data_IF_151657692923
#
_entry.id   IF_151657692923
#
_cell.length_a   1.000
_cell.length_b   1.000
_cell.length_c   1.000
_cell.angle_alpha   90.00
_cell.angle_beta   90.00
_cell.angle_gamma   90.00
#
_symmetry.space_group_name_H-M   'P 1'
#
loop_
_entity.id
_entity.type
_entity.pdbx_description
1 polymer ?
#
# COMPACT_ATOMS: atom_id res chain seq x y z
N UNK A 1 11.69 12.05 -44.66
CA UNK A 1 11.83 10.85 -43.13
C UNK A 1 10.48 11.14 -42.18
N UNK A 2 9.90 10.02 -41.98
CA UNK A 2 9.05 10.08 -41.53
C UNK A 2 9.22 10.00 -39.86
N UNK A 3 8.87 11.26 -38.77
CA UNK A 3 8.30 10.55 -37.62
C UNK A 3 7.40 9.84 -37.39
N UNK A 4 7.38 9.20 -36.43
CA UNK A 4 6.53 7.85 -36.27
C UNK A 4 5.47 8.66 -35.29
N UNK A 5 4.59 9.15 -35.38
CA UNK A 5 3.46 9.69 -34.49
C UNK A 5 3.05 8.63 -33.24
N UNK A 6 3.95 8.12 -31.95
CA UNK A 6 3.67 7.73 -30.73
C UNK A 6 1.95 8.52 -30.46
N UNK A 7 1.29 8.15 -31.03
CA UNK A 7 -0.28 8.22 -30.69
C UNK A 7 -0.42 8.32 -28.81
N UNK A 8 -0.61 9.40 -28.64
CA UNK A 8 -0.73 9.43 -26.69
C UNK A 8 -2.12 9.09 -26.41
N UNK A 9 -2.44 7.81 -25.31
CA UNK A 9 -3.51 7.30 -25.23
C UNK A 9 -4.71 8.57 -24.70
N UNK A 10 -5.68 8.54 -25.07
CA UNK A 10 -6.77 9.10 -24.96
C UNK A 10 -6.95 8.93 -23.34
N UNK A 11 -6.63 10.01 -22.65
CA UNK A 11 -7.02 9.82 -21.24
C UNK A 11 -8.12 10.32 -20.86
N UNK A 12 -9.49 9.14 -20.41
CA UNK A 12 -10.68 9.51 -20.15
C UNK A 12 -11.51 9.07 -21.52
N UNK A 13 -12.98 9.05 -21.16
CA UNK A 13 -14.07 8.58 -21.86
C UNK A 13 -14.70 9.73 -23.52
N UNK A 14 -13.77 10.73 -23.34
CA UNK A 14 -14.65 11.64 -24.39
C UNK A 14 -12.98 12.64 -24.95
N UNK A 15 -13.31 13.60 -25.46
CA UNK A 15 -12.33 14.10 -25.99
C UNK A 15 -11.72 15.33 -24.90
N UNK A 16 -10.15 16.29 -25.19
CA UNK A 16 -9.71 17.09 -23.90
C UNK A 16 -10.24 18.12 -24.28
N UNK A 17 -10.65 19.03 -23.46
CA UNK A 17 -11.60 20.14 -23.66
C UNK A 17 -10.52 21.60 -24.19
N UNK A 18 -9.11 21.00 -23.85
CA UNK A 18 -8.18 22.09 -24.82
C UNK A 18 -6.88 21.51 -24.79
N UNK A 19 -6.59 21.76 -25.86
CA UNK A 19 -4.75 20.77 -25.95
C UNK A 19 -3.51 21.90 -25.89
N UNK A 20 -4.32 23.51 -25.21
CA UNK A 20 -3.55 24.48 -25.38
C UNK A 20 -1.88 23.90 -23.51
N UNK A 21 -0.60 24.69 -24.16
CA UNK A 21 -0.29 24.55 -23.45
C UNK A 21 0.16 25.44 -22.29
N UNK A 22 0.55 25.56 -20.77
CA UNK A 22 0.50 26.79 -20.05
C UNK A 22 1.31 27.72 -20.62
N UNK A 23 0.80 29.13 -20.48
CA UNK A 23 2.34 30.21 -20.84
C UNK A 23 3.36 30.53 -19.56
N UNK A 24 3.55 31.65 -20.03
CA UNK A 24 4.67 32.22 -18.94
C UNK A 24 3.91 32.97 -17.56
N UNK A 25 2.77 33.07 -17.86
CA UNK A 25 2.03 33.88 -16.63
C UNK A 25 1.52 32.68 -15.84
N UNK A 26 1.44 31.28 -16.59
CA UNK A 26 0.81 30.15 -15.80
C UNK A 26 2.09 29.42 -14.99
N UNK A 27 2.96 29.23 -15.59
CA UNK A 27 4.41 28.65 -15.38
C UNK A 27 4.92 29.70 -13.99
N UNK A 28 4.35 30.68 -13.75
CA UNK A 28 4.71 31.84 -12.89
C UNK A 28 4.22 32.03 -11.92
N UNK A 29 2.75 31.79 -11.92
CA UNK A 29 2.17 31.29 -10.68
C UNK A 29 1.94 30.22 -10.26
N UNK A 30 2.18 29.03 -10.85
CA UNK A 30 2.76 27.59 -10.75
C UNK A 30 3.88 27.52 -9.04
N UNK A 31 5.00 28.51 -9.74
CA UNK A 31 5.84 28.26 -9.17
C UNK A 31 5.65 29.31 -8.01
N UNK A 32 4.60 30.24 -7.55
CA UNK A 32 4.02 31.11 -6.42
C UNK A 32 3.27 29.98 -6.07
N UNK A 33 2.61 29.12 -6.56
CA UNK A 33 1.80 28.13 -5.68
C UNK A 33 2.53 27.41 -4.78
N UNK A 34 3.59 26.53 -5.54
CA UNK A 34 4.60 25.59 -4.99
C UNK A 34 5.16 26.52 -4.17
N UNK A 35 6.23 27.53 -3.91
CA UNK A 35 6.58 28.56 -2.63
C UNK A 35 5.62 28.77 -1.44
N UNK A 36 4.18 29.05 -1.76
CA UNK A 36 2.80 28.68 -1.19
C UNK A 36 2.92 27.64 0.06
N UNK A 37 2.62 26.42 -0.59
CA UNK A 37 2.48 25.19 -0.25
C UNK A 37 3.71 24.84 0.55
N UNK A 38 5.07 25.28 0.44
CA UNK A 38 6.27 24.91 0.97
C UNK A 38 6.32 25.82 2.35
N UNK A 39 5.52 26.86 2.52
CA UNK A 39 5.82 28.12 3.35
C UNK A 39 4.89 27.28 4.45
N UNK A 40 3.70 26.78 3.89
CA UNK A 40 2.49 25.80 4.94
C UNK A 40 3.32 24.33 5.52
N UNK A 41 4.62 24.10 5.27
CA UNK A 41 5.24 22.93 5.84
C UNK A 41 4.23 21.60 5.62
N UNK A 42 3.93 22.12 4.10
CA UNK A 42 3.12 20.23 3.53
C UNK A 42 4.04 19.52 3.02
N UNK A 43 4.91 19.89 2.17
CA UNK A 43 6.13 18.64 2.39
C UNK A 43 6.73 18.00 3.19
N UNK A 44 6.90 16.76 3.35
CA UNK A 44 7.82 15.96 4.29
C UNK A 44 9.14 16.29 3.60
N UNK A 45 9.89 16.26 4.38
CA UNK A 45 11.44 16.90 4.47
C UNK A 45 11.81 14.87 3.90
N UNK A 46 13.32 14.85 3.32
CA UNK A 46 14.09 13.45 2.90
C UNK A 46 14.01 12.57 4.28
N UNK A 47 14.28 13.16 5.34
CA UNK A 47 14.47 12.58 6.54
C UNK A 47 13.45 11.55 6.41
N UNK A 48 12.07 12.33 6.53
CA UNK A 48 10.72 12.04 7.29
C UNK A 48 10.48 10.39 6.19
N UNK A 49 10.47 10.95 4.29
CA UNK A 49 10.40 9.93 3.59
C UNK A 49 11.63 8.89 3.96
N UNK A 50 12.53 8.77 4.28
CA UNK A 50 13.61 8.07 4.03
C UNK A 50 12.80 7.19 5.61
N UNK A 51 12.80 7.09 6.43
CA UNK A 51 12.00 6.93 7.68
C UNK A 51 10.71 6.01 7.51
N UNK A 52 10.04 6.74 6.55
CA UNK A 52 8.99 5.93 6.39
C UNK A 52 9.10 4.84 5.24
N UNK A 53 9.95 4.84 4.34
CA UNK A 53 10.89 3.97 3.72
C UNK A 53 11.39 2.57 4.52
N UNK A 54 11.82 2.93 5.76
CA UNK A 54 12.61 2.18 6.51
C UNK A 54 11.67 1.35 6.92
N UNK A 55 10.45 2.28 7.83
CA UNK A 55 9.12 1.69 8.43
C UNK A 55 8.23 0.25 7.30
N UNK A 56 8.35 0.82 5.91
CA UNK A 56 7.70 -0.05 5.71
C UNK A 56 8.78 -1.37 5.06
N UNK A 57 9.68 -1.33 4.92
CA UNK A 57 11.00 -2.53 4.91
C UNK A 57 10.67 -3.05 6.29
N UNK A 58 10.88 -2.52 7.21
CA UNK A 58 10.53 -3.65 8.58
C UNK A 58 9.14 -3.97 8.63
N UNK A 59 8.11 -3.58 8.21
CA UNK A 59 6.79 -4.21 8.26
C UNK A 59 6.50 -4.85 7.47
N UNK A 60 7.21 -5.07 6.03
CA UNK A 60 6.93 -6.30 5.11
C UNK A 60 7.67 -7.17 5.42
N UNK A 61 9.08 -6.98 6.19
CA UNK A 61 9.81 -8.21 6.55
C UNK A 61 9.19 -9.15 7.85
N UNK A 62 8.09 -8.24 8.62
CA UNK A 62 7.60 -8.76 9.33
C UNK A 62 6.14 -9.52 8.94
N UNK A 63 5.36 -9.00 7.81
CA UNK A 63 4.52 -9.59 6.81
C UNK A 63 5.20 -11.32 6.46
N UNK A 64 6.20 -10.94 5.84
CA UNK A 64 7.05 -12.40 5.26
C UNK A 64 7.29 -13.46 6.34
N UNK A 65 8.27 -12.73 7.83
CA UNK A 65 8.47 -13.95 8.58
C UNK A 65 6.90 -14.35 9.37
N UNK A 66 5.73 -13.57 9.45
CA UNK A 66 4.75 -14.16 9.90
C UNK A 66 3.85 -14.76 9.01
N UNK A 67 3.60 -14.80 7.44
CA UNK A 67 3.22 -15.53 7.13
C UNK A 67 3.71 -17.19 6.81
N UNK A 68 5.45 -17.26 6.94
CA UNK A 68 6.41 -18.19 6.92
C UNK A 68 5.71 -18.88 8.21
N UNK A 69 5.55 -18.09 9.24
CA UNK A 69 5.16 -19.43 10.77
C UNK A 69 4.02 -19.57 10.55
N UNK A 70 2.95 -19.07 9.78
CA UNK A 70 1.22 -19.50 9.52
C UNK A 70 1.68 -20.88 8.83
N UNK A 71 2.32 -20.49 7.62
CA UNK A 71 2.69 -21.52 6.48
C UNK A 71 3.64 -23.47 7.33
N UNK A 72 4.25 -22.85 8.00
CA UNK A 72 4.65 -23.95 8.84
C UNK A 72 3.53 -24.40 9.81
N UNK A 73 2.55 -23.98 10.40
CA UNK A 73 1.95 -24.60 11.16
C UNK A 73 0.68 -25.32 10.15
N UNK A 74 0.28 -24.41 8.58
CA UNK A 74 -0.70 -25.53 8.09
C UNK A 74 -0.29 -26.27 7.21
N UNK A 75 0.95 -26.00 6.44
CA UNK A 75 1.19 -27.02 5.46
C UNK A 75 2.14 -27.74 5.43
N UNK A 76 3.05 -28.56 4.64
CA UNK A 76 4.76 -29.61 4.89
C UNK A 76 5.30 -28.34 5.06
N UNK A 77 6.44 -29.15 5.67
CA UNK A 77 7.51 -28.28 5.12
C UNK A 77 8.50 -27.89 4.14
N UNK A 78 8.01 -29.09 2.89
CA UNK A 78 8.56 -28.74 1.76
C UNK A 78 7.91 -27.42 0.93
N UNK A 79 6.51 -26.95 1.70
CA UNK A 79 5.38 -25.95 0.73
C UNK A 79 6.45 -24.54 1.54
N UNK A 80 6.82 -24.71 2.67
CA UNK A 80 6.87 -23.45 3.76
C UNK A 80 7.78 -22.31 2.76
N UNK A 81 9.59 -23.14 2.09
CA UNK A 81 10.19 -22.12 1.87
C UNK A 81 9.82 -20.75 0.68
N UNK A 82 8.69 -20.82 0.25
CA UNK A 82 8.44 -19.80 -0.86
C UNK A 82 7.41 -19.16 -0.94
N UNK A 83 6.62 -19.26 0.36
CA UNK A 83 5.31 -18.88 0.18
C UNK A 83 5.34 -17.38 0.13
N UNK A 84 6.14 -16.59 0.51
CA UNK A 84 6.15 -15.11 0.68
C UNK A 84 5.37 -14.31 1.45
N UNK A 85 4.45 -13.20 0.58
CA UNK A 85 3.71 -12.24 1.37
C UNK A 85 4.94 -11.34 0.91
N UNK A 86 3.31 -10.04 1.05
CA UNK A 86 3.93 -8.71 0.54
C UNK A 86 2.75 -7.34 1.08
N UNK A 87 3.80 -6.20 1.63
CA UNK A 87 3.10 -5.30 2.06
C UNK A 87 3.33 -4.24 0.81
N UNK A 88 1.83 -3.83 0.52
CA UNK A 88 2.04 -2.90 -0.82
C UNK A 88 1.32 -1.72 -0.05
N UNK A 89 1.46 -0.30 -0.50
CA UNK A 89 1.04 0.73 0.06
C UNK A 89 -0.03 1.61 -1.09
N UNK A 90 -0.91 2.24 -1.06
CA UNK A 90 -1.55 2.89 -1.14
C UNK A 90 -2.10 4.48 -0.50
N UNK A 91 -3.04 4.74 -1.28
CA UNK A 91 -3.89 6.11 -0.92
C UNK A 91 -2.28 7.11 -1.43
N UNK A 92 -2.95 8.35 -0.85
CA UNK A 92 -1.93 9.69 -0.50
C UNK A 92 -0.37 9.51 -1.11
N UNK A 93 -0.03 8.71 0.38
CA UNK A 93 1.25 8.47 0.07
C UNK A 93 1.92 7.58 -1.03
N UNK A 94 1.06 6.92 -1.66
CA UNK A 94 1.43 6.15 -3.00
C UNK A 94 1.42 6.99 -4.01
N UNK A 95 0.35 7.76 -4.07
CA UNK A 95 0.45 9.15 -5.02
C UNK A 95 1.26 10.47 -4.86
N UNK A 96 2.16 9.99 -4.11
CA UNK A 96 3.26 11.53 -3.48
C UNK A 96 2.51 12.83 -3.26
N UNK A 97 1.06 12.78 -2.92
CA UNK A 97 0.06 13.97 -2.22
C UNK A 97 -0.14 13.62 -0.72
N UNK A 98 0.79 12.84 -0.37
CA UNK A 98 0.75 12.84 1.41
C UNK A 98 1.16 14.23 1.78
N UNK A 99 0.36 14.25 3.11
CA UNK A 99 0.82 16.06 3.62
C UNK A 99 1.59 15.29 5.20
N UNK A 100 2.42 15.97 5.72
CA UNK A 100 3.55 16.04 6.61
C UNK A 100 2.27 15.38 7.66
N UNK A 101 2.96 14.36 8.20
CA UNK A 101 2.16 13.28 9.47
C UNK A 101 0.67 12.73 9.45
N UNK A 102 0.64 12.57 7.94
CA UNK A 102 -0.66 11.90 7.02
C UNK A 102 -0.07 10.47 7.87
N UNK A 103 -1.11 9.34 7.81
CA UNK A 103 -0.61 8.12 8.07
C UNK A 103 -0.36 7.15 6.42
N UNK A 104 0.25 6.14 6.76
CA UNK A 104 0.18 5.26 5.86
C UNK A 104 -0.91 4.06 5.64
N UNK A 105 -1.94 4.26 4.56
CA UNK A 105 -2.08 2.83 4.04
C UNK A 105 -1.67 2.15 3.38
N UNK A 106 -1.91 0.95 4.13
CA UNK A 106 -1.24 -0.12 4.00
C UNK A 106 -2.14 -1.78 3.68
N UNK A 107 -1.41 -2.34 2.49
CA UNK A 107 -2.14 -3.63 2.23
C UNK A 107 -1.38 -4.80 2.31
N UNK A 108 -1.77 -5.60 3.74
CA UNK A 108 -0.98 -7.21 3.84
C UNK A 108 -1.43 -7.80 2.91
N UNK A 109 -0.86 -8.68 1.85
CA UNK A 109 -1.33 -9.50 0.86
C UNK A 109 -0.54 -10.73 1.35
N UNK A 110 -1.38 -11.50 1.50
CA UNK A 110 -0.99 -13.16 2.16
C UNK A 110 -1.25 -14.35 0.88
N UNK A 111 -1.25 -15.47 0.67
CA UNK A 111 -1.88 -16.40 0.13
C UNK A 111 -3.39 -16.96 0.71
N UNK A 112 -3.34 -18.32 -0.09
CA UNK A 112 -4.91 -18.56 0.37
C UNK A 112 -4.90 -19.31 1.31
N UNK A 113 -3.86 -19.74 2.08
CA UNK A 113 -3.97 -20.44 3.18
C UNK A 113 -3.88 -19.90 4.09
N UNK A 114 -3.51 -18.39 4.23
CA UNK A 114 -3.65 -17.46 5.49
C UNK A 114 -5.28 -16.77 5.60
N UNK A 115 -5.38 -17.08 6.94
CA UNK A 115 -6.67 -16.18 7.27
C UNK A 115 -6.99 -15.42 7.82
N UNK A 116 -7.88 -14.21 7.63
CA UNK A 116 -8.23 -13.29 8.20
C UNK A 116 -8.25 -13.25 9.68
N UNK A 117 -8.48 -14.45 10.21
CA UNK A 117 -8.46 -14.68 11.46
C UNK A 117 -7.26 -14.83 12.24
N UNK A 118 -6.08 -15.33 11.19
CA UNK A 118 -4.96 -15.08 11.18
C UNK A 118 -4.13 -13.68 11.58
N UNK A 119 -4.41 -12.85 10.83
CA UNK A 119 -4.56 -11.46 10.68
C UNK A 119 -4.24 -10.80 11.97
N UNK A 120 -5.71 -10.87 12.19
CA UNK A 120 -5.77 -10.31 13.69
C UNK A 120 -5.91 -10.89 14.86
N UNK A 121 -5.26 -12.22 14.77
CA UNK A 121 -4.59 -13.45 16.04
C UNK A 121 -3.65 -13.02 15.80
N UNK A 122 -2.82 -13.81 15.01
CA UNK A 122 -1.29 -14.07 15.30
C UNK A 122 -0.29 -12.87 14.52
N UNK A 123 -0.52 -12.40 13.80
CA UNK A 123 0.26 -11.41 12.78
C UNK A 123 0.00 -10.01 14.17
N UNK A 124 -1.13 -10.21 14.55
CA UNK A 124 -1.74 -8.89 16.07
C UNK A 124 -0.61 -9.55 17.24
N UNK A 125 -0.44 -10.32 17.53
CA UNK A 125 0.24 -10.53 18.69
C UNK A 125 1.92 -10.21 18.25
N UNK A 126 1.90 -11.03 16.95
CA UNK A 126 3.89 -10.51 16.48
C UNK A 126 3.75 -9.05 16.68
N UNK A 127 2.84 -8.25 16.39
CA UNK A 127 3.55 -6.81 16.27
C UNK A 127 3.35 -6.27 17.73
N UNK A 128 2.37 -6.54 18.35
CA UNK A 128 2.16 -6.52 19.98
C UNK A 128 3.84 -6.68 20.71
N UNK A 129 4.25 -7.81 20.44
CA UNK A 129 5.71 -8.21 20.69
C UNK A 129 6.66 -7.33 20.29
N UNK A 130 6.64 -6.62 18.93
CA UNK A 130 7.66 -5.38 18.32
C UNK A 130 7.86 -4.28 18.98
N UNK A 131 9.13 -4.13 19.91
CA UNK A 131 9.22 -2.76 20.93
C UNK A 131 8.82 -1.30 19.89
N UNK A 132 8.95 -1.45 18.49
CA UNK A 132 8.77 -0.52 18.27
C UNK A 132 7.15 0.18 17.86
N UNK A 133 6.66 -0.77 18.49
CA UNK A 133 5.14 -0.72 18.28
C UNK A 133 4.36 0.17 18.85
N UNK A 134 3.54 0.81 18.93
CA UNK A 134 2.48 1.84 19.83
C UNK A 134 1.75 1.56 19.22
N UNK A 135 0.54 2.17 20.26
CA UNK A 135 -0.81 2.33 19.57
C UNK A 135 -1.55 1.64 18.75
N UNK A 136 -1.38 -0.05 19.21
CA UNK A 136 -1.53 -0.70 18.24
C UNK A 136 -3.68 -1.03 18.38
N UNK A 137 -4.03 -1.52 17.22
CA UNK A 137 -5.56 -1.52 17.84
C UNK A 137 -6.37 -2.72 16.21
N UNK A 138 -6.70 -3.11 16.82
CA UNK A 138 -7.76 -3.69 15.59
C UNK A 138 -8.88 -3.52 15.60
N UNK A 139 -9.49 -3.08 14.41
CA UNK A 139 -10.93 -3.45 14.49
C UNK A 139 -11.52 -3.75 13.24
N UNK A 140 -12.02 -5.42 13.22
CA UNK A 140 -12.40 -6.23 12.50
C UNK A 140 -13.97 -6.16 12.12
N UNK A 141 -14.34 -5.73 12.96
CA UNK A 141 -16.42 -5.32 12.85
C UNK A 141 -16.81 -4.24 11.87
N UNK A 142 -15.57 -3.37 11.40
CA UNK A 142 -15.94 -2.20 9.79
C UNK A 142 -16.01 -2.99 8.49
N UNK A 143 -16.38 -2.14 8.28
CA UNK A 143 -16.94 -2.17 6.57
C UNK A 143 -15.36 -3.11 5.87
N UNK A 144 -13.94 -1.86 6.35
CA UNK A 144 -13.30 -2.46 5.80
C UNK A 144 -12.13 -2.88 7.25
N UNK A 145 -12.03 -4.38 7.29
CA UNK A 145 -11.02 -4.26 8.62
C UNK A 145 -9.55 -4.29 8.71
N UNK A 146 -9.36 -3.22 9.64
CA UNK A 146 -7.92 -2.75 10.13
C UNK A 146 -7.04 -3.10 10.85
N UNK A 147 -5.39 -3.38 11.19
CA UNK A 147 -4.83 -2.98 12.03
C UNK A 147 -4.48 -1.53 11.86
N UNK A 148 -4.45 -0.68 12.99
CA UNK A 148 -3.94 0.19 13.40
C UNK A 148 -2.87 0.60 13.65
N UNK A 149 -1.89 1.29 13.97
CA UNK A 149 -0.79 1.22 14.94
C UNK A 149 0.62 2.18 14.78
N UNK A 150 1.33 2.32 15.55
CA UNK A 150 2.10 3.62 15.20
C UNK A 150 3.53 2.73 15.28
N UNK A 151 4.19 2.52 13.99
CA UNK A 151 5.64 2.12 13.91
C UNK A 151 6.91 3.01 14.28
N UNK A 152 8.11 2.95 14.91
CA UNK A 152 8.31 4.57 15.13
C UNK A 152 7.95 5.69 15.01
N UNK A 153 7.10 5.53 15.61
CA UNK A 153 6.03 6.80 15.70
C UNK A 153 5.69 7.39 14.40
N UNK A 154 5.26 6.29 13.62
CA UNK A 154 4.77 7.00 11.98
C UNK A 154 3.70 5.73 11.85
N UNK A 155 2.12 6.75 11.86
CA UNK A 155 1.15 5.86 11.56
C UNK A 155 1.00 5.06 10.41
N UNK A 156 0.61 3.90 10.36
CA UNK A 156 -0.15 2.77 9.99
C UNK A 156 -0.99 2.43 10.02
N UNK A 157 -1.94 2.21 8.38
CA UNK A 157 -3.15 1.40 8.35
C UNK A 157 -2.81 0.49 7.75
N UNK A 158 -3.05 -1.54 7.97
CA UNK A 158 -2.84 -2.16 7.29
C UNK A 158 -4.22 -2.86 7.08
N UNK A 159 -4.90 -2.76 6.03
CA UNK A 159 -5.72 -3.79 5.65
C UNK A 159 -4.93 -5.27 5.21
N UNK A 160 -5.99 -6.11 5.11
CA UNK A 160 -5.57 -7.61 4.82
C UNK A 160 -6.52 -7.90 3.66
N UNK A 161 -6.18 -8.67 2.72
CA UNK A 161 -6.49 -9.31 1.61
C UNK A 161 -5.76 -10.64 1.17
N UNK A 162 -6.59 -11.48 1.17
CA UNK A 162 -6.17 -13.26 1.03
C UNK A 162 -6.28 -12.99 -0.60
N UNK A 163 -5.01 -14.00 -0.85
CA UNK A 163 -5.56 -14.00 -2.78
C UNK A 163 -5.42 -15.46 -3.12
N UNK A 164 -5.99 -16.05 -4.22
CA UNK A 164 -6.35 -17.56 -4.16
C UNK A 164 -5.36 -18.14 -4.62
N UNK A 165 -3.47 -17.68 -4.59
CA UNK A 165 -2.89 -17.96 -4.98
C UNK A 165 -1.80 -18.84 -3.84
N UNK A 166 -0.95 -19.93 -4.09
CA UNK A 166 -0.51 -20.74 -3.31
C UNK A 166 0.94 -19.80 -2.26
N UNK A 167 1.28 -19.35 -3.55
CA UNK A 167 2.72 -18.34 -2.98
C UNK A 167 2.57 -16.80 -3.26
N UNK A 168 3.01 -16.15 -2.56
CA UNK A 168 3.22 -14.46 -3.31
C UNK A 168 4.44 -13.90 -3.75
N UNK A 169 5.14 -13.85 -4.74
CA UNK A 169 6.32 -13.86 -4.99
C UNK A 169 6.22 -11.95 -4.29
N UNK A 170 7.93 -11.83 -4.98
CA UNK A 170 8.23 -10.59 -4.66
C UNK A 170 7.64 -9.48 -5.68
N UNK A 171 8.17 -9.56 -6.52
CA UNK A 171 7.36 -9.27 -8.11
C UNK A 171 6.06 -8.99 -8.21
N UNK A 172 5.41 -9.82 -7.24
CA UNK A 172 3.77 -9.37 -7.26
C UNK A 172 3.29 -8.39 -7.35
N UNK A 173 2.46 -8.12 -8.69
CA UNK A 173 1.78 -6.67 -8.74
C UNK A 173 0.16 -6.89 -8.31
N UNK A 174 -0.38 -5.75 -8.28
CA UNK A 174 -2.02 -6.34 -7.99
C UNK A 174 -2.74 -5.30 -9.10
N UNK A 175 -2.45 -5.23 -10.23
CA UNK A 175 -2.41 -4.35 -11.61
C UNK A 175 -3.65 -5.35 -12.04
N UNK A 176 -3.53 -6.72 -12.13
CA UNK A 176 -4.40 -7.49 -13.10
C UNK A 176 -5.71 -8.29 -12.28
N UNK A 177 -7.34 -7.54 -12.88
CA UNK A 177 -8.10 -8.01 -12.60
C UNK A 177 -8.67 -9.56 -11.84
N UNK A 178 -7.51 -10.63 -13.02
CA UNK A 178 -7.94 -11.85 -12.68
C UNK A 178 -7.93 -12.40 -10.72
N UNK A 179 -6.89 -11.37 -10.21
CA UNK A 179 -6.40 -11.72 -8.85
C UNK A 179 -7.62 -11.52 -7.78
N UNK A 180 -8.36 -10.00 -8.21
CA UNK A 180 -10.11 -9.91 -7.72
C UNK A 180 -11.01 -11.54 -7.86
N UNK A 181 -10.60 -12.28 -8.72
CA UNK A 181 -11.55 -13.23 -8.79
C UNK A 181 -11.46 -14.50 -7.70
N UNK A 182 -12.46 -14.79 -6.85
CA UNK A 182 -12.14 -15.60 -5.92
C UNK A 182 -11.99 -15.16 -4.36
N UNK A 183 -11.84 -14.09 -4.49
CA UNK A 183 -12.25 -12.80 -2.92
C UNK A 183 -13.00 -13.16 -2.34
N UNK A 184 -12.82 -12.59 -0.91
CA UNK A 184 -14.14 -12.24 0.12
C UNK A 184 -14.42 -10.90 -0.16
N UNK A 185 -15.78 -10.55 -0.22
CA UNK A 185 -15.91 -9.06 -0.30
C UNK A 185 -15.63 -8.41 0.31
N UNK A 186 -14.41 -8.95 1.68
CA UNK A 186 -14.06 -8.10 2.43
C UNK A 186 -12.54 -7.52 1.89
N UNK A 187 -11.93 -8.90 1.28
CA UNK A 187 -10.79 -8.60 0.88
C UNK A 187 -10.51 -7.97 -0.80
N UNK A 188 -12.06 -7.63 -1.44
CA UNK A 188 -12.09 -7.00 -2.77
C UNK A 188 -12.37 -5.62 -2.13
N UNK A 189 -13.11 -5.09 -1.20
CA UNK A 189 -12.77 -3.71 -0.81
C UNK A 189 -11.74 -3.57 -0.66
N UNK A 190 -10.75 -4.23 0.56
CA UNK A 190 -9.26 -4.04 0.69
C UNK A 190 -8.95 -3.69 -0.06
N UNK A 191 -8.83 -4.21 -1.89
CA UNK A 191 -7.94 -3.76 -2.69
C UNK A 191 -8.55 -3.06 -3.34
N UNK A 192 -9.72 -2.42 -3.47
CA UNK A 192 -10.18 -1.56 -4.33
C UNK A 192 -9.77 0.27 -3.89
N UNK A 193 -9.35 -0.43 -2.63
CA UNK A 193 -7.86 0.64 -1.98
C UNK A 193 -7.13 1.28 -3.17
N UNK A 194 -6.62 0.38 -3.32
CA UNK A 194 -5.70 0.17 -4.56
C UNK A 194 -5.47 0.89 -5.69
N UNK A 195 -6.71 0.37 -6.38
CA UNK A 195 -7.03 0.81 -7.77
C UNK A 195 -7.37 1.96 -8.41
N UNK A 196 -7.12 2.60 -7.28
CA UNK A 196 -7.03 4.60 -7.99
C UNK A 196 -6.04 5.19 -7.96
#
# INVERSE_FOLDING_TARGET
MSRENGDTPCLGVSQPISMAYPDERDIKLTKQLVECLQSYNLFETEEEMQARIEVLRKVNSLVKAWVKKVSEAKLPVEMCENVGGKLFTFGSYRLGVHTRGADIDSLCVAPRHVDRSDFFGSFYDMLKEDEHVTDLHAVEDAFVPVIKLKYASIELDILFARLALKEIPDDQTLDDDMLLKNLDDKSVRSLNGMMF
#
